data_IF_585372155503
#
_entry.id   IF_585372155503
#
_cell.length_a   1.000
_cell.length_b   1.000
_cell.length_c   1.000
_cell.angle_alpha   90.00
_cell.angle_beta   90.00
_cell.angle_gamma   90.00
#
_symmetry.space_group_name_H-M   'P 1'
#
loop_
_entity.id
_entity.type
_entity.pdbx_description
1 polymer ?
#
# COMPACT_ATOMS: atom_id res chain seq x y z
N UNK A 1 -14.09 -34.33 13.51
CA UNK A 1 -13.70 -33.43 12.92
C UNK A 1 -12.17 -33.86 12.40
N UNK A 2 -12.29 -33.66 11.08
CA UNK A 2 -11.14 -34.32 10.31
C UNK A 2 -9.85 -33.18 10.11
N UNK A 3 -8.71 -33.98 10.24
CA UNK A 3 -7.76 -32.98 10.03
C UNK A 3 -7.42 -32.18 8.96
N UNK A 4 -7.54 -30.98 8.69
CA UNK A 4 -7.35 -30.13 7.24
C UNK A 4 -6.49 -31.08 6.58
N UNK A 5 -6.87 -31.31 5.36
CA UNK A 5 -5.60 -31.65 4.20
C UNK A 5 -4.81 -31.03 3.79
N UNK A 6 -3.44 -31.32 3.08
CA UNK A 6 -2.69 -30.52 3.09
C UNK A 6 -3.01 -29.73 1.92
N UNK A 7 -4.02 -29.59 1.29
CA UNK A 7 -4.85 -29.05 -0.40
C UNK A 7 -5.72 -27.80 0.38
N UNK A 8 -6.02 -28.11 1.79
CA UNK A 8 -7.14 -27.16 2.57
C UNK A 8 -7.06 -25.70 2.20
N UNK A 9 -5.70 -25.47 2.81
CA UNK A 9 -4.86 -23.88 3.02
C UNK A 9 -5.45 -23.33 1.16
N UNK A 10 -4.37 -24.09 0.20
CA UNK A 10 -4.28 -23.89 -1.37
C UNK A 10 -5.44 -23.69 -1.76
N UNK A 11 -6.67 -24.80 -1.83
CA UNK A 11 -7.67 -24.26 -2.48
C UNK A 11 -8.33 -22.98 -1.65
N UNK A 12 -8.51 -22.90 0.01
CA UNK A 12 -8.68 -21.76 0.26
C UNK A 12 -7.89 -20.46 -0.56
N UNK A 13 -6.78 -20.27 -0.37
CA UNK A 13 -6.08 -19.45 -1.71
C UNK A 13 -6.33 -19.00 -3.16
N UNK A 14 -6.56 -20.30 -3.73
CA UNK A 14 -7.10 -20.00 -4.82
C UNK A 14 -8.85 -19.52 -5.33
N UNK A 15 -9.48 -20.31 -4.09
CA UNK A 15 -10.78 -19.56 -3.94
C UNK A 15 -10.65 -17.74 -3.18
N UNK A 16 -9.71 -17.69 -2.66
CA UNK A 16 -9.75 -15.93 -2.19
C UNK A 16 -8.96 -15.41 -3.63
N UNK A 17 -8.33 -16.01 -4.70
CA UNK A 17 -7.85 -15.16 -5.72
C UNK A 17 -8.60 -15.02 -6.76
N UNK A 18 -9.57 -15.93 -6.82
CA UNK A 18 -11.14 -16.43 -8.11
C UNK A 18 -11.70 -15.23 -7.64
N UNK A 19 -12.16 -15.17 -6.37
CA UNK A 19 -12.78 -13.91 -5.89
C UNK A 19 -12.78 -12.57 -5.49
N UNK A 20 -11.17 -12.45 -6.26
CA UNK A 20 -10.47 -11.05 -6.60
C UNK A 20 -9.88 -10.52 -5.53
N UNK A 21 -9.10 -10.98 -4.67
CA UNK A 21 -8.65 -11.05 -3.41
C UNK A 21 -7.22 -9.55 -4.02
N UNK A 22 -7.50 -8.31 -3.83
CA UNK A 22 -6.90 -7.43 -4.44
C UNK A 22 -5.28 -7.69 -3.76
N UNK A 23 -4.86 -7.93 -2.53
CA UNK A 23 -3.85 -8.12 -1.99
C UNK A 23 -2.61 -8.86 -2.73
N UNK A 24 -2.93 -9.91 -3.39
CA UNK A 24 -2.51 -11.14 -4.39
C UNK A 24 -1.96 -9.83 -5.74
N UNK A 25 -2.91 -8.82 -6.23
CA UNK A 25 -2.61 -7.94 -7.43
C UNK A 25 -1.12 -7.05 -6.64
N UNK A 26 -1.25 -6.97 -5.55
CA UNK A 26 -0.89 -5.45 -4.74
C UNK A 26 0.73 -6.17 -4.56
N UNK A 27 0.86 -7.19 -4.02
CA UNK A 27 2.24 -8.38 -3.63
C UNK A 27 2.70 -8.59 -5.13
N UNK A 28 2.02 -8.60 -6.05
CA UNK A 28 2.43 -8.52 -7.54
C UNK A 28 3.36 -7.42 -8.37
N UNK A 29 2.70 -6.31 -7.72
CA UNK A 29 3.08 -4.94 -8.47
C UNK A 29 4.20 -4.80 -7.83
N UNK A 30 4.20 -4.86 -6.43
CA UNK A 30 5.40 -3.55 -5.52
C UNK A 30 6.70 -5.28 -5.43
N UNK A 31 8.02 -4.63 -6.01
CA UNK A 31 8.68 -5.68 -5.20
C UNK A 31 8.98 -5.00 -3.79
N UNK A 32 8.58 -5.47 -2.68
CA UNK A 32 9.00 -4.66 -1.03
C UNK A 32 10.43 -4.81 -0.98
N UNK A 33 10.75 -6.07 -1.54
CA UNK A 33 12.45 -5.96 -0.84
C UNK A 33 13.56 -4.55 -1.80
N UNK A 34 12.93 -3.48 -2.14
CA UNK A 34 14.10 -2.89 -3.01
C UNK A 34 13.55 -1.80 -1.64
N UNK A 35 12.59 -1.79 -0.71
CA UNK A 35 12.46 -0.99 0.33
C UNK A 35 13.76 -1.28 1.29
N UNK A 36 14.13 -2.65 1.09
CA UNK A 36 15.22 -3.21 2.67
C UNK A 36 16.14 -2.21 2.91
N UNK A 37 16.88 -1.59 1.67
CA UNK A 37 18.21 -0.96 1.98
C UNK A 37 17.46 0.23 2.79
N UNK A 38 16.13 1.23 2.39
CA UNK A 38 16.03 2.34 3.30
C UNK A 38 15.49 1.95 4.89
N UNK A 39 14.95 0.31 5.08
CA UNK A 39 14.37 0.74 5.66
C UNK A 39 15.87 0.16 7.03
N UNK A 40 16.36 -0.65 6.45
CA UNK A 40 17.65 -0.81 7.30
C UNK A 40 18.46 0.49 7.65
N UNK A 41 18.72 1.34 7.05
CA UNK A 41 19.58 2.95 7.09
C UNK A 41 18.89 3.28 8.32
N UNK A 42 17.03 3.51 7.74
CA UNK A 42 16.36 4.10 9.07
C UNK A 42 16.53 3.95 10.29
N UNK A 43 16.00 2.22 10.40
CA UNK A 43 16.53 1.76 11.92
C UNK A 43 17.48 1.63 12.31
N UNK A 44 18.86 2.16 11.76
CA UNK A 44 20.42 2.03 12.74
C UNK A 44 20.43 0.94 13.30
N UNK A 45 19.90 -0.83 12.87
CA UNK A 45 20.25 -1.34 13.72
C UNK A 45 21.93 -2.18 13.85
N UNK A 46 21.71 -2.38 15.54
CA UNK A 46 23.19 -2.85 15.72
C UNK A 46 23.03 -4.21 14.99
N UNK A 47 24.32 -4.95 15.27
CA UNK A 47 24.67 -6.22 14.71
C UNK A 47 24.24 -7.73 15.31
N UNK A 48 23.21 -7.11 16.59
CA UNK A 48 22.54 -8.50 17.52
C UNK A 48 23.46 -8.81 18.51
N UNK A 49 24.60 -7.85 18.64
CA UNK A 49 25.53 -7.88 20.29
C UNK A 49 25.08 -7.96 21.07
N UNK A 50 23.55 -7.11 21.38
CA UNK A 50 23.21 -7.38 23.03
C UNK A 50 22.14 -8.18 23.49
N UNK A 51 22.25 -9.29 22.24
CA UNK A 51 21.14 -10.61 23.14
C UNK A 51 19.29 -10.14 22.66
N UNK A 52 18.97 -11.43 22.59
CA UNK A 52 17.23 -11.27 22.48
C UNK A 52 16.63 -12.07 21.51
N UNK A 53 15.16 -11.97 21.46
CA UNK A 53 14.83 -12.62 19.99
C UNK A 53 15.39 -11.65 18.95
N UNK A 54 15.61 -12.02 17.59
CA UNK A 54 16.13 -11.35 16.77
C UNK A 54 14.65 -10.76 16.28
N UNK A 55 15.04 -9.53 16.14
CA UNK A 55 13.79 -8.64 15.73
C UNK A 55 12.97 -8.87 14.44
N UNK A 56 11.94 -8.54 13.95
CA UNK A 56 11.05 -8.98 13.07
C UNK A 56 11.75 -8.74 11.23
N UNK A 57 11.97 -9.08 10.65
CA UNK A 57 12.17 -8.32 9.49
C UNK A 57 11.99 -7.33 8.81
N UNK A 58 12.11 -5.88 8.73
CA UNK A 58 12.26 -5.06 8.24
C UNK A 58 11.28 -4.79 7.38
N UNK A 59 11.08 -5.69 6.31
CA UNK A 59 9.99 -5.66 5.05
C UNK A 59 8.42 -6.26 4.79
N UNK A 60 8.81 -6.97 6.21
CA UNK A 60 7.39 -7.42 6.72
C UNK A 60 6.60 -6.71 7.63
N UNK A 61 7.31 -6.18 8.49
CA UNK A 61 6.78 -4.90 9.07
C UNK A 61 6.71 -3.54 7.93
N UNK A 62 7.15 -2.99 7.03
CA UNK A 62 6.69 -2.09 6.18
C UNK A 62 5.62 -2.72 5.79
N UNK A 63 5.58 -3.83 4.89
CA UNK A 63 3.97 -4.35 4.54
C UNK A 63 2.62 -4.50 5.37
N UNK A 64 2.90 -4.82 6.89
CA UNK A 64 2.31 -4.49 8.04
C UNK A 64 1.79 -3.24 7.85
N UNK A 65 2.37 -1.96 7.95
CA UNK A 65 2.06 -0.74 7.82
C UNK A 65 1.55 -0.04 6.66
N UNK A 66 1.85 -0.92 5.67
CA UNK A 66 0.36 -0.69 4.53
C UNK A 66 -0.37 -1.16 4.34
N UNK A 67 -0.68 -2.22 5.46
CA UNK A 67 -2.00 -3.04 5.30
C UNK A 67 -2.15 -1.81 6.80
N UNK A 68 -2.31 -1.37 7.22
CA UNK A 68 -2.57 -0.29 8.24
C UNK A 68 -2.78 0.70 7.42
N UNK A 69 -2.12 1.24 6.60
CA UNK A 69 -2.71 2.22 5.72
C UNK A 69 -4.11 2.14 4.74
N UNK A 70 -3.61 0.84 4.16
CA UNK A 70 -4.88 0.68 3.15
C UNK A 70 -6.15 0.09 3.84
N UNK A 71 -6.35 -0.46 4.72
CA UNK A 71 -7.20 -0.88 5.77
C UNK A 71 -7.73 0.37 7.02
N UNK A 72 -7.24 1.08 7.23
CA UNK A 72 -7.35 2.07 8.39
C UNK A 72 -7.47 1.64 9.15
N UNK A 73 -6.30 0.30 9.73
CA UNK A 73 -6.62 -0.02 10.99
C UNK A 73 -5.60 0.77 12.25
N UNK A 74 -5.76 0.34 13.46
CA UNK A 74 -5.37 0.43 14.47
C UNK A 74 -3.99 -0.24 15.04
N UNK A 75 -2.99 -0.26 15.61
CA UNK A 75 -1.88 -1.20 16.22
C UNK A 75 -2.63 -2.65 16.66
N UNK A 76 -3.73 -2.36 17.25
CA UNK A 76 -4.71 -3.75 17.90
C UNK A 76 -5.56 -4.28 16.92
N UNK A 77 -6.04 -3.38 16.24
CA UNK A 77 -6.90 -3.99 14.67
C UNK A 77 -5.81 -4.87 13.55
N UNK A 78 -4.47 -4.03 13.57
CA UNK A 78 -3.95 -4.83 13.02
C UNK A 78 -3.61 -6.17 13.28
N UNK A 79 -2.81 -6.52 14.52
CA UNK A 79 -2.62 -7.70 15.21
C UNK A 79 -3.76 -8.59 15.14
N UNK A 80 -5.02 -7.66 15.30
CA UNK A 80 -6.09 -9.12 15.97
C UNK A 80 -6.27 -9.53 13.77
N UNK A 81 -6.23 -8.60 13.02
CA UNK A 81 -6.75 -8.95 11.52
C UNK A 81 -5.82 -10.03 10.63
N UNK A 82 -4.80 -9.17 11.46
CA UNK A 82 -3.24 -10.56 10.58
C UNK A 82 -3.52 -11.83 11.12
N UNK A 83 -4.20 -11.94 12.25
CA UNK A 83 -4.55 -13.62 12.86
C UNK A 83 -5.90 -14.25 12.49
N UNK A 84 -6.48 -13.24 11.91
CA UNK A 84 -8.23 -13.76 11.71
C UNK A 84 -8.27 -13.85 10.13
N UNK A 85 -7.27 -13.16 9.52
CA UNK A 85 -7.81 -13.11 7.98
C UNK A 85 -6.88 -13.82 7.00
N UNK A 86 -6.70 -14.85 6.19
CA UNK A 86 -6.05 -15.44 5.70
C UNK A 86 -5.51 -14.79 4.74
N UNK A 87 -5.96 -14.01 4.07
CA UNK A 87 -5.58 -13.02 2.82
C UNK A 87 -4.61 -12.04 3.57
N UNK A 88 -4.73 -11.70 4.66
CA UNK A 88 -3.49 -10.69 5.07
C UNK A 88 -1.95 -11.68 5.27
N UNK A 89 -2.40 -12.89 5.83
CA UNK A 89 -1.56 -13.63 6.51
C UNK A 89 -0.78 -14.29 4.96
N UNK A 90 -1.60 -14.52 4.14
CA UNK A 90 -0.94 -14.64 2.63
C UNK A 90 0.26 -13.34 1.78
N UNK A 91 -0.67 -12.42 1.83
CA UNK A 91 0.09 -11.22 1.71
C UNK A 91 1.49 -11.00 2.41
N UNK A 92 1.15 -11.38 3.71
CA UNK A 92 2.74 -11.21 4.74
C UNK A 92 3.71 -12.66 4.65
N UNK A 93 3.36 -13.25 3.77
CA UNK A 93 3.95 -14.51 3.83
C UNK A 93 3.92 -15.16 5.23
N UNK A 94 3.05 -14.95 5.87
CA UNK A 94 3.15 -16.21 7.38
C UNK A 94 2.43 -17.27 7.50
N UNK A 95 2.87 -18.26 8.11
CA UNK A 95 2.11 -19.27 8.04
C UNK A 95 1.40 -19.08 9.31
N UNK A 96 0.40 -20.47 9.68
CA UNK A 96 -0.74 -20.43 10.96
C UNK A 96 0.60 -20.87 12.16
N UNK A 97 1.25 -20.99 12.09
CA UNK A 97 2.50 -21.15 13.23
C UNK A 97 3.45 -19.84 13.52
N UNK A 98 3.46 -19.69 12.80
CA UNK A 98 4.55 -18.01 12.86
C UNK A 98 3.90 -16.82 13.26
N UNK A 99 4.67 -16.25 14.42
CA UNK A 99 4.45 -15.27 15.31
C UNK A 99 4.26 -14.29 14.35
N UNK A 100 2.86 -13.40 15.22
CA UNK A 100 2.18 -12.60 14.61
C UNK A 100 2.77 -11.46 15.29
N UNK A 101 3.50 -10.00 14.40
CA UNK A 101 3.84 -9.10 15.39
C UNK A 101 2.73 -8.56 16.34
N UNK A 102 2.51 -8.07 17.49
CA UNK A 102 1.71 -7.57 18.50
C UNK A 102 1.83 -6.05 18.01
N UNK A 103 0.59 -4.89 18.49
CA UNK A 103 0.67 -4.06 18.52
C UNK A 103 1.54 -2.79 18.85
N UNK A 104 2.20 -3.42 19.64
CA UNK A 104 3.16 -2.44 20.88
C UNK A 104 4.51 -2.80 19.53
N UNK A 105 4.91 -4.11 19.19
CA UNK A 105 5.92 -4.05 18.28
C UNK A 105 5.71 -3.16 16.63
N UNK A 106 4.48 -3.25 16.18
CA UNK A 106 3.85 -2.45 14.95
C UNK A 106 4.21 -1.06 15.36
N UNK A 107 3.31 -0.78 16.26
CA UNK A 107 3.69 0.88 17.09
C UNK A 107 5.67 1.34 17.20
N UNK A 108 6.32 0.39 17.82
CA UNK A 108 7.45 1.04 17.71
C UNK A 108 8.28 0.93 16.44
N UNK A 109 8.33 0.22 15.69
CA UNK A 109 8.47 0.30 14.05
C UNK A 109 8.30 1.24 13.40
N UNK A 110 7.05 1.45 13.74
CA UNK A 110 6.54 2.90 12.82
C UNK A 110 7.61 4.14 13.50
N UNK A 111 7.30 3.94 15.17
CA UNK A 111 8.15 5.41 15.64
C UNK A 111 9.75 5.22 15.40
N UNK A 112 10.24 4.00 15.06
CA UNK A 112 11.66 4.30 15.00
C UNK A 112 11.68 4.97 13.67
N UNK A 113 11.06 4.64 12.46
CA UNK A 113 10.88 5.30 11.10
C UNK A 113 10.23 6.89 10.85
N UNK A 114 9.79 7.06 12.08
CA UNK A 114 9.31 8.79 12.30
C UNK A 114 10.11 9.22 12.54
N UNK A 115 10.69 9.19 13.71
CA UNK A 115 11.60 9.46 14.39
C UNK A 115 13.11 10.15 13.56
N UNK A 116 13.60 8.53 12.47
CA UNK A 116 14.14 8.57 11.70
C UNK A 116 13.93 9.73 10.40
N UNK A 117 12.86 10.07 10.37
CA UNK A 117 12.27 11.13 9.10
C UNK A 117 12.02 9.93 7.78
N UNK A 118 12.09 8.42 7.71
CA UNK A 118 11.81 7.75 7.10
C UNK A 118 10.56 7.70 6.54
N UNK A 119 9.80 7.47 7.45
CA UNK A 119 8.14 7.42 6.92
C UNK A 119 7.81 7.99 5.52
N UNK A 120 7.88 9.26 5.50
CA UNK A 120 6.94 9.83 4.55
C UNK A 120 7.88 9.27 3.00
N UNK A 121 9.51 9.09 3.09
CA UNK A 121 10.22 8.70 1.87
C UNK A 121 9.56 7.37 1.60
N UNK A 122 9.72 6.81 2.13
CA UNK A 122 9.03 5.42 1.95
C UNK A 122 7.69 5.12 1.58
N UNK A 123 6.80 6.13 2.08
CA UNK A 123 5.18 5.95 1.46
C UNK A 123 5.34 6.67 -0.09
N UNK A 124 6.11 7.63 -0.01
CA UNK A 124 6.09 8.37 -1.16
C UNK A 124 6.95 7.29 -2.39
N UNK A 125 7.76 6.62 -1.99
CA UNK A 125 8.22 5.48 -3.11
C UNK A 125 7.44 4.15 -3.26
N UNK A 126 6.80 4.07 -2.37
CA UNK A 126 5.61 3.05 -2.02
C UNK A 126 4.39 3.61 -3.54
N UNK A 127 3.76 4.98 -3.31
CA UNK A 127 2.96 5.67 -4.11
C UNK A 127 3.59 5.81 -5.37
N UNK A 128 4.92 6.43 -5.40
CA UNK A 128 5.67 6.41 -7.23
C UNK A 128 5.33 4.85 -7.92
N UNK A 129 6.04 3.42 -6.98
CA UNK A 129 5.64 2.54 -7.59
C UNK A 129 4.37 2.14 -8.39
N UNK A 130 3.11 2.33 -7.42
CA UNK A 130 2.17 2.27 -8.01
C UNK A 130 1.60 3.32 -9.16
N UNK A 131 2.55 4.50 -8.68
CA UNK A 131 1.88 5.42 -10.20
C UNK A 131 2.30 5.14 -11.18
N UNK A 132 3.93 4.15 -11.46
CA UNK A 132 4.48 3.82 -12.59
C UNK A 132 3.89 2.50 -12.91
N UNK A 133 3.20 2.00 -12.27
CA UNK A 133 2.47 0.78 -12.89
C UNK A 133 0.69 0.95 -13.11
N UNK A 134 0.11 2.18 -12.74
CA UNK A 134 -0.64 3.12 -13.29
C UNK A 134 -1.99 2.80 -12.35
N UNK A 135 -1.48 2.83 -10.92
CA UNK A 135 -2.26 2.90 -10.23
C UNK A 135 -2.14 4.18 -8.71
N UNK A 136 -3.36 4.20 -8.18
CA UNK A 136 -3.00 5.80 -7.49
C UNK A 136 -3.25 5.33 -6.40
N UNK A 137 -2.56 5.53 -5.13
CA UNK A 137 -3.19 5.23 -4.00
C UNK A 137 -3.77 6.16 -3.04
N UNK A 138 -4.72 6.48 -2.73
CA UNK A 138 -5.24 7.41 -2.31
C UNK A 138 -4.96 7.76 -1.02
N UNK A 139 -4.15 8.88 -0.57
CA UNK A 139 -4.28 8.43 1.46
C UNK A 139 -4.84 8.90 2.05
N UNK A 140 -5.63 8.08 2.57
CA UNK A 140 -6.60 7.80 3.93
C UNK A 140 -8.18 7.51 3.24
N UNK A 141 -8.17 7.37 2.40
CA UNK A 141 -9.57 6.42 1.90
C UNK A 141 -9.33 5.58 0.48
N UNK A 142 -8.69 4.59 1.20
CA UNK A 142 -8.78 3.03 -0.31
C UNK A 142 -10.07 2.66 0.41
N UNK A 143 -11.22 3.51 0.43
CA UNK A 143 -12.58 2.67 0.77
C UNK A 143 -12.65 1.57 -0.20
N UNK A 144 -12.47 0.10 -0.03
CA UNK A 144 -12.81 -0.70 -1.01
C UNK A 144 -11.71 -1.40 -1.78
N UNK A 145 -11.14 -1.78 -1.53
CA UNK A 145 -10.45 -3.54 -2.36
C UNK A 145 -10.44 -2.97 -4.04
N UNK A 146 -10.43 -2.25 -4.63
CA UNK A 146 -10.14 -2.24 -5.89
C UNK A 146 -8.52 -1.01 -5.96
N UNK A 147 -7.63 -1.41 -6.70
CA UNK A 147 -6.21 -1.55 -7.17
C UNK A 147 -7.07 -0.32 -8.31
N UNK A 148 -7.99 1.07 -7.79
CA UNK A 148 -8.14 1.93 -9.60
C UNK A 148 -6.97 2.04 -10.67
N UNK A 149 -7.16 1.47 -11.15
CA UNK A 149 -6.33 2.08 -12.34
C UNK A 149 -6.18 3.36 -12.80
N UNK A 150 -4.77 4.12 -12.44
CA UNK A 150 -5.36 5.74 -12.23
C UNK A 150 -5.25 6.02 -13.55
N UNK A 151 -6.69 7.00 -13.95
CA UNK A 151 -7.04 7.84 -14.92
C UNK A 151 -6.01 8.04 -15.95
N UNK A 152 -6.12 7.24 -16.87
CA UNK A 152 -5.19 7.53 -18.32
C UNK A 152 -5.29 8.57 -18.62
N UNK A 153 -4.16 9.29 -17.94
CA UNK A 153 -4.14 10.92 -18.45
C UNK A 153 -3.75 11.09 -19.97
N UNK A 154 -4.23 11.56 -20.68
CA UNK A 154 -4.24 11.99 -22.52
C UNK A 154 -3.98 13.44 -22.27
N UNK A 155 -3.15 13.78 -21.32
CA UNK A 155 -2.70 15.45 -21.27
C UNK A 155 -1.46 15.55 -21.11
N UNK A 156 -0.76 16.16 -22.22
CA UNK A 156 0.90 16.24 -22.35
C UNK A 156 1.01 17.09 -20.95
N UNK A 157 2.30 17.42 -20.44
CA UNK A 157 2.90 18.32 -19.68
C UNK A 157 2.75 19.91 -19.75
N UNK A 158 2.93 20.12 -21.33
CA UNK A 158 2.69 21.46 -22.04
C UNK A 158 0.95 21.88 -21.46
N UNK A 159 -0.11 21.19 -21.62
CA UNK A 159 -1.40 20.99 -21.27
C UNK A 159 -1.92 21.54 -19.92
N UNK A 160 -0.90 20.62 -19.09
CA UNK A 160 -0.75 20.63 -17.58
C UNK A 160 -0.40 21.93 -17.03
N UNK A 161 0.56 22.50 -17.66
CA UNK A 161 0.88 24.08 -17.21
C UNK A 161 -0.09 24.78 -17.53
N UNK A 162 -0.36 24.81 -18.53
CA UNK A 162 -1.40 25.90 -19.38
C UNK A 162 -2.43 26.03 -18.43
N UNK A 163 -3.05 23.96 -17.60
CA UNK A 163 -4.51 24.39 -16.74
C UNK A 163 -4.25 24.56 -15.71
N UNK A 164 -3.11 24.20 -14.94
CA UNK A 164 -2.75 24.73 -13.87
C UNK A 164 -2.53 26.85 -13.35
N UNK A 165 -2.32 26.86 -14.78
CA UNK A 165 -2.01 28.38 -14.66
C UNK A 165 -3.74 28.85 -15.27
N UNK A 166 -4.84 27.85 -14.86
CA UNK A 166 -6.11 28.64 -15.62
C UNK A 166 -6.37 28.53 -16.99
N UNK A 167 -5.26 28.58 -17.44
CA UNK A 167 -5.26 28.55 -19.47
C UNK A 167 -5.89 27.35 -20.00
N UNK A 168 -6.62 27.78 -21.02
CA UNK A 168 -7.40 26.52 -21.99
C UNK A 168 -6.47 26.26 -22.85
N UNK A 169 -5.74 24.93 -23.06
CA UNK A 169 -4.80 24.77 -24.40
C UNK A 169 -4.91 25.02 -25.05
N UNK A 170 -4.83 25.66 -26.32
CA UNK A 170 -5.86 26.22 -27.85
C UNK A 170 -5.29 24.70 -28.64
N UNK A 171 -4.88 23.70 -28.41
CA UNK A 171 -5.30 22.31 -28.94
C UNK A 171 -6.78 21.44 -28.48
N UNK A 172 -7.15 22.42 -26.95
CA UNK A 172 -8.69 21.88 -26.72
C UNK A 172 -9.68 23.07 -27.66
N UNK A 173 -9.54 24.34 -27.52
CA UNK A 173 -10.55 24.69 -28.19
C UNK A 173 -11.21 24.10 -29.67
N UNK A 174 -10.33 23.25 -30.42
CA UNK A 174 -10.79 22.19 -31.50
C UNK A 174 -11.74 21.39 -30.86
N UNK A 175 -11.67 20.92 -29.36
CA UNK A 175 -11.72 19.31 -29.49
C UNK A 175 -12.94 19.60 -28.71
N UNK A 176 -14.56 19.83 -28.88
CA UNK A 176 -15.57 19.85 -27.36
C UNK A 176 -16.02 19.34 -26.63
N UNK A 177 -15.59 17.70 -26.79
CA UNK A 177 -15.25 16.64 -25.85
C UNK A 177 -14.52 16.34 -25.12
N UNK A 178 -13.81 17.26 -24.91
CA UNK A 178 -12.70 17.43 -24.13
C UNK A 178 -13.11 18.93 -22.74
N UNK A 179 -13.69 19.70 -23.61
CA UNK A 179 -14.35 20.52 -22.09
C UNK A 179 -15.15 20.08 -21.32
N UNK A 180 -16.03 19.33 -22.11
CA UNK A 180 -17.58 19.16 -21.33
C UNK A 180 -17.35 18.16 -20.03
N UNK A 181 -15.70 17.90 -19.94
CA UNK A 181 -15.78 16.69 -18.94
C UNK A 181 -14.90 17.66 -17.52
N UNK A 182 -14.50 18.85 -17.38
CA UNK A 182 -14.60 20.00 -16.52
C UNK A 182 -15.66 20.54 -15.69
N UNK A 183 -16.96 20.56 -16.38
CA UNK A 183 -17.89 21.63 -16.15
C UNK A 183 -18.63 20.63 -14.97
N UNK A 184 -18.29 19.64 -14.26
CA UNK A 184 -18.99 18.60 -13.01
C UNK A 184 -17.90 19.44 -11.57
N UNK A 185 -17.01 20.36 -12.15
CA UNK A 185 -16.79 20.48 -10.96
C UNK A 185 -17.53 21.65 -9.89
N UNK A 186 -18.57 20.82 -8.96
CA UNK A 186 -19.16 22.07 -8.40
C UNK A 186 -18.06 23.57 -8.19
N UNK A 187 -18.82 24.87 -8.05
CA UNK A 187 -17.99 25.78 -7.40
C UNK A 187 -18.38 25.66 -5.84
N UNK A 188 -17.24 25.39 -4.81
CA UNK A 188 -17.27 25.60 -3.65
C UNK A 188 -17.40 27.03 -3.02
N UNK A 189 -18.58 27.80 -2.99
CA UNK A 189 -19.17 29.10 -2.86
C UNK A 189 -18.80 29.45 -1.24
N UNK A 190 -18.11 30.23 -1.23
CA UNK A 190 -18.17 31.23 0.86
C UNK A 190 -18.05 30.90 1.55
#
# INVERSE_FOLDING_TARGET
>A
MGQPGFFDLDERYQRLSESGDPLVKLAALIDFEAFRSKLATALKRSDGSKGGRPPYDPVLMFEILVLQTLYTLSDDATEFQIRDRLSFMRFLGLGFEDAVPDAKTVWLFREYLTRAGAIDELFAAFDAWLKGKGYLAMSGQIIDASIIAAPRQRNTDAEKADLKEGRIPEAWAAKPKKLARDETATPAGR
#
